data_IF_181000157989
#
_entry.id   IF_181000157989
#
_cell.length_a   1.000
_cell.length_b   1.000
_cell.length_c   1.000
_cell.angle_alpha   90.00
_cell.angle_beta   90.00
_cell.angle_gamma   90.00
#
_symmetry.space_group_name_H-M   'P 1'
#
loop_
_entity.id
_entity.type
_entity.pdbx_description
1 polymer ?
#
# COMPACT_ATOMS: atom_id res chain seq x y z
N UNK A 1 -32.39 -49.32 -28.23
CA UNK A 1 -31.03 -48.66 -28.38
C UNK A 1 -30.25 -48.19 -27.29
N UNK A 2 -29.55 -49.42 -26.51
CA UNK A 2 -28.76 -48.54 -25.29
C UNK A 2 -27.32 -47.84 -26.37
N UNK A 3 -27.43 -46.65 -25.47
CA UNK A 3 -26.02 -45.67 -25.99
C UNK A 3 -24.83 -46.27 -25.30
N UNK A 4 -24.05 -47.33 -25.95
CA UNK A 4 -22.51 -47.35 -25.74
C UNK A 4 -21.77 -46.25 -24.93
N UNK A 5 -22.01 -45.75 -23.68
CA UNK A 5 -21.17 -44.20 -23.49
C UNK A 5 -19.75 -45.10 -23.61
N UNK A 6 -18.81 -44.81 -24.66
CA UNK A 6 -17.34 -44.66 -24.92
C UNK A 6 -16.84 -44.06 -23.86
N UNK A 7 -16.93 -44.43 -22.57
CA UNK A 7 -15.89 -43.56 -21.26
C UNK A 7 -14.43 -44.23 -21.67
N UNK A 8 -14.04 -43.04 -22.20
CA UNK A 8 -12.71 -43.21 -22.52
C UNK A 8 -11.55 -43.00 -20.86
N UNK A 9 -11.97 -42.70 -19.98
CA UNK A 9 -11.47 -42.80 -18.80
C UNK A 9 -10.95 -43.42 -17.99
N UNK A 10 -9.85 -43.89 -17.27
CA UNK A 10 -9.67 -45.04 -16.45
C UNK A 10 -10.41 -45.67 -15.20
N UNK A 11 -11.51 -44.56 -14.73
CA UNK A 11 -12.09 -44.16 -13.58
C UNK A 11 -13.75 -45.03 -13.99
N UNK A 12 -14.16 -45.71 -12.90
CA UNK A 12 -15.48 -45.81 -13.13
C UNK A 12 -16.25 -45.29 -11.86
N UNK A 13 -17.87 -45.57 -12.53
CA UNK A 13 -18.23 -44.69 -11.27
C UNK A 13 -18.21 -45.38 -9.72
N UNK A 14 -18.14 -46.55 -9.57
CA UNK A 14 -17.64 -47.98 -8.22
C UNK A 14 -16.31 -47.31 -7.99
N UNK A 15 -15.03 -47.32 -8.51
CA UNK A 15 -14.14 -46.50 -8.31
C UNK A 15 -14.13 -45.05 -7.57
N UNK A 16 -14.62 -44.13 -7.98
CA UNK A 16 -15.05 -42.60 -7.62
C UNK A 16 -15.86 -43.28 -6.15
N UNK A 17 -16.90 -44.00 -6.01
CA UNK A 17 -17.64 -44.32 -4.78
C UNK A 17 -16.55 -44.96 -3.95
N UNK A 18 -15.85 -45.91 -4.40
CA UNK A 18 -14.85 -46.61 -3.20
C UNK A 18 -13.76 -45.39 -2.84
N UNK A 19 -13.27 -44.83 -3.68
CA UNK A 19 -12.31 -43.37 -3.52
C UNK A 19 -12.61 -42.67 -2.20
N UNK A 20 -14.09 -42.07 -2.59
CA UNK A 20 -14.83 -40.95 -1.58
C UNK A 20 -15.43 -41.80 -0.10
N UNK A 21 -15.25 -43.41 -0.13
CA UNK A 21 -15.37 -43.66 0.75
C UNK A 21 -14.93 -43.92 2.06
N UNK A 22 -13.30 -44.17 1.59
CA UNK A 22 -12.14 -43.76 1.68
C UNK A 22 -11.45 -42.75 2.74
N UNK A 23 -11.95 -41.96 1.86
CA UNK A 23 -11.45 -40.30 2.42
C UNK A 23 -12.29 -39.64 3.11
N UNK A 24 -13.65 -40.12 3.10
CA UNK A 24 -14.91 -39.55 4.00
C UNK A 24 -15.98 -40.85 4.55
N UNK A 25 -15.23 -41.39 5.39
CA UNK A 25 -15.86 -42.61 6.22
C UNK A 25 -16.96 -42.33 7.17
N UNK A 26 -16.86 -41.42 7.65
CA UNK A 26 -17.81 -40.92 8.70
C UNK A 26 -18.93 -39.62 8.36
N UNK A 27 -18.92 -39.62 6.63
CA UNK A 27 -19.78 -38.33 5.91
C UNK A 27 -21.18 -39.46 5.55
N UNK A 28 -22.31 -38.21 5.55
CA UNK A 28 -24.18 -39.50 4.85
C UNK A 28 -23.71 -39.95 3.55
N UNK A 29 -24.56 -41.15 3.52
CA UNK A 29 -24.63 -41.63 1.98
C UNK A 29 -24.97 -40.64 0.89
N UNK A 30 -25.62 -39.61 1.48
CA UNK A 30 -25.74 -38.80 0.20
C UNK A 30 -24.83 -37.77 -0.19
N UNK A 31 -24.16 -37.22 0.91
CA UNK A 31 -23.04 -36.51 1.07
C UNK A 31 -21.81 -37.73 -0.04
N UNK A 32 -22.02 -38.48 -0.02
CA UNK A 32 -20.60 -39.43 -0.52
C UNK A 32 -21.09 -39.60 -1.98
N UNK A 33 -22.17 -39.58 -1.99
CA UNK A 33 -22.95 -40.06 -3.55
C UNK A 33 -23.19 -39.02 -4.54
N UNK A 34 -23.13 -37.94 -4.14
CA UNK A 34 -23.37 -36.37 -4.60
C UNK A 34 -21.80 -36.26 -5.07
N UNK A 35 -20.29 -36.45 -3.70
CA UNK A 35 -19.11 -36.01 -4.45
C UNK A 35 -18.73 -37.51 -5.38
N UNK A 36 -19.29 -38.67 -5.50
CA UNK A 36 -18.83 -39.31 -6.17
C UNK A 36 -19.08 -39.14 -7.56
N UNK A 37 -19.94 -38.83 -7.88
CA UNK A 37 -20.68 -38.45 -9.24
C UNK A 37 -19.60 -36.92 -9.77
N UNK A 38 -19.56 -36.22 -9.05
CA UNK A 38 -19.04 -35.33 -9.25
C UNK A 38 -17.36 -35.15 -9.56
N UNK A 39 -16.71 -36.14 -8.78
CA UNK A 39 -15.75 -36.81 -9.04
C UNK A 39 -15.28 -37.61 -10.39
N UNK A 40 -16.27 -38.45 -10.47
CA UNK A 40 -16.24 -39.25 -11.96
C UNK A 40 -16.69 -38.15 -13.30
N UNK A 41 -17.78 -37.09 -12.67
CA UNK A 41 -17.58 -36.39 -13.86
C UNK A 41 -16.34 -35.53 -14.08
N UNK A 42 -15.74 -35.34 -13.18
CA UNK A 42 -14.65 -34.67 -13.49
C UNK A 42 -13.24 -35.63 -14.05
N UNK A 43 -13.16 -36.79 -14.08
CA UNK A 43 -12.30 -37.67 -14.80
C UNK A 43 -12.71 -38.33 -16.13
N UNK A 44 -13.98 -38.40 -16.38
CA UNK A 44 -14.52 -38.52 -17.75
C UNK A 44 -14.63 -37.42 -18.31
N UNK A 45 -15.17 -35.89 -18.40
CA UNK A 45 -15.64 -35.19 -19.27
C UNK A 45 -13.98 -34.55 -19.62
N UNK A 46 -12.94 -35.01 -19.02
CA UNK A 46 -11.41 -34.90 -19.75
C UNK A 46 -11.01 -35.88 -20.36
N UNK A 47 -11.89 -37.31 -20.23
CA UNK A 47 -11.12 -38.19 -20.55
C UNK A 47 -9.66 -38.33 -20.36
N UNK A 48 -9.35 -38.72 -18.93
CA UNK A 48 -8.21 -38.79 -18.20
C UNK A 48 -7.29 -40.59 -18.36
N UNK A 49 -6.48 -40.80 -18.89
CA UNK A 49 -5.72 -41.53 -18.81
C UNK A 49 -4.35 -41.25 -18.43
N UNK A 50 -3.73 -42.60 -17.44
CA UNK A 50 -3.16 -42.75 -16.59
C UNK A 50 -2.24 -43.08 -17.71
N UNK A 51 -0.29 -43.13 -17.35
CA UNK A 51 0.51 -44.01 -17.56
C UNK A 51 1.67 -44.01 -16.65
N UNK A 52 2.19 -44.80 -16.55
CA UNK A 52 3.22 -44.91 -15.49
C UNK A 52 4.18 -45.96 -16.14
N UNK A 53 5.05 -45.05 -16.18
CA UNK A 53 6.72 -45.36 -16.71
C UNK A 53 7.82 -45.75 -14.88
N UNK A 54 8.81 -45.81 -15.37
CA UNK A 54 9.69 -45.34 -14.27
C UNK A 54 9.97 -44.54 -13.54
N UNK A 55 9.92 -43.10 -14.67
CA UNK A 55 10.19 -41.94 -13.95
C UNK A 55 9.37 -40.96 -13.70
N UNK A 56 8.16 -41.56 -13.52
CA UNK A 56 7.04 -40.97 -12.98
C UNK A 56 5.40 -41.76 -13.89
N UNK A 57 4.51 -40.74 -12.76
CA UNK A 57 3.06 -41.02 -13.17
C UNK A 57 2.47 -40.21 -14.02
N UNK A 58 1.86 -40.25 -14.90
CA UNK A 58 1.80 -39.18 -16.05
C UNK A 58 -0.39 -39.47 -16.23
N UNK A 59 -0.57 -38.03 -16.37
CA UNK A 59 -1.90 -38.04 -16.51
C UNK A 59 -2.37 -37.22 -17.78
N UNK A 60 -2.78 -37.74 -18.63
CA UNK A 60 -3.15 -37.11 -20.43
C UNK A 60 -1.31 -36.77 -20.59
N UNK A 61 -0.17 -37.66 -20.46
CA UNK A 61 0.99 -37.26 -21.17
C UNK A 61 1.45 -36.29 -20.49
N UNK A 62 0.95 -35.63 -19.64
CA UNK A 62 1.79 -34.34 -18.41
C UNK A 62 1.80 -35.12 -16.94
N UNK A 63 3.86 -35.11 -16.67
CA UNK A 63 4.05 -35.59 -15.23
C UNK A 63 3.23 -35.24 -14.26
N UNK A 64 2.12 -35.81 -13.79
CA UNK A 64 1.53 -36.00 -12.58
C UNK A 64 1.89 -36.12 -11.25
N UNK A 65 2.78 -37.07 -10.88
CA UNK A 65 3.76 -37.59 -9.83
C UNK A 65 5.11 -37.59 -9.86
N UNK A 66 5.96 -37.15 -9.51
CA UNK A 66 7.45 -37.41 -9.65
C UNK A 66 7.89 -38.29 -8.98
N UNK A 67 8.56 -39.41 -8.87
CA UNK A 67 9.50 -40.09 -7.50
C UNK A 67 9.85 -39.21 -6.78
N UNK A 68 10.77 -38.00 -7.09
CA UNK A 68 11.25 -37.56 -6.24
C UNK A 68 10.65 -36.66 -4.84
N UNK A 69 9.53 -35.94 -6.05
CA UNK A 69 7.92 -35.51 -4.71
C UNK A 69 7.60 -36.47 -3.62
N UNK A 70 7.62 -37.86 -3.90
CA UNK A 70 6.58 -39.01 -3.14
C UNK A 70 7.38 -39.34 -1.77
N UNK A 71 7.12 -39.06 -0.67
CA UNK A 71 6.86 -39.37 0.58
C UNK A 71 6.96 -41.32 0.87
N UNK A 72 5.29 -41.42 0.72
CA UNK A 72 5.29 -43.04 1.00
C UNK A 72 4.08 -42.73 0.15
N UNK A 73 3.72 -44.22 -0.19
CA UNK A 73 2.71 -44.95 -0.92
C UNK A 73 1.68 -45.36 -0.58
N UNK A 74 0.56 -45.84 -0.27
CA UNK A 74 -0.76 -46.90 0.16
C UNK A 74 -1.56 -47.46 -0.32
N UNK A 75 -1.79 -48.19 -0.61
CA UNK A 75 -2.99 -48.89 -1.39
C UNK A 75 -4.59 -49.02 -0.49
N UNK A 76 -5.48 -49.34 -1.51
CA UNK A 76 -6.64 -49.26 -1.11
C UNK A 76 -7.67 -50.25 -1.93
N UNK A 77 -7.27 -51.59 -2.21
CA UNK A 77 -7.71 -52.48 -3.30
C UNK A 77 -6.76 -51.97 -4.62
N UNK A 78 -7.27 -51.71 -5.53
CA UNK A 78 -6.84 -50.74 -6.99
C UNK A 78 -6.57 -49.67 -7.04
N UNK A 79 -6.41 -48.82 -5.75
CA UNK A 79 -6.41 -47.28 -5.89
C UNK A 79 -5.18 -47.10 -4.93
N UNK A 80 -4.10 -45.97 -5.64
CA UNK A 80 -2.43 -45.90 -4.91
C UNK A 80 -3.31 -44.57 -4.30
N UNK A 81 -2.56 -44.35 -2.99
CA UNK A 81 -2.46 -43.08 -2.32
C UNK A 81 -1.22 -42.54 -2.17
N UNK A 82 -0.94 -41.25 -2.85
CA UNK A 82 0.61 -41.05 -2.79
C UNK A 82 0.44 -40.00 -1.76
N UNK A 83 1.31 -39.57 -0.62
CA UNK A 83 1.36 -38.96 0.42
C UNK A 83 2.75 -37.85 -0.43
N UNK A 84 2.51 -36.77 -0.51
CA UNK A 84 3.65 -35.94 -0.91
C UNK A 84 5.06 -35.42 -0.09
N UNK A 85 6.16 -35.40 -0.25
CA UNK A 85 6.84 -34.74 0.86
C UNK A 85 6.78 -33.27 1.49
N UNK A 86 5.74 -32.56 0.74
CA UNK A 86 5.46 -31.31 1.19
C UNK A 86 4.03 -31.42 2.17
N UNK A 87 3.81 -32.68 2.50
CA UNK A 87 2.50 -32.95 3.81
C UNK A 87 0.92 -32.43 2.90
N UNK A 88 1.08 -31.51 2.06
CA UNK A 88 -0.13 -30.84 1.66
C UNK A 88 -1.09 -31.27 0.86
N UNK A 89 -0.58 -32.66 -0.03
CA UNK A 89 -1.15 -33.10 -1.34
C UNK A 89 -1.33 -34.70 -1.16
N UNK A 90 -2.64 -35.26 -0.91
CA UNK A 90 -2.71 -36.41 -1.55
C UNK A 90 -3.25 -36.69 -2.89
N UNK A 91 -1.98 -37.77 -3.60
CA UNK A 91 -2.43 -37.96 -5.02
C UNK A 91 -3.56 -39.52 -5.14
N UNK A 92 -4.48 -39.72 -5.85
CA UNK A 92 -4.84 -41.06 -5.76
C UNK A 92 -4.41 -41.44 -7.38
N UNK A 93 -4.09 -42.95 -7.68
CA UNK A 93 -3.95 -43.41 -9.17
C UNK A 93 -4.38 -44.43 -8.85
N UNK A 94 -5.60 -44.53 -10.14
CA UNK A 94 -5.87 -46.14 -9.80
C UNK A 94 -5.01 -47.27 -11.19
N UNK A 95 -4.77 -48.25 -10.78
CA UNK A 95 -4.07 -49.15 -11.05
C UNK A 95 -4.99 -50.19 -11.24
N UNK A 96 -5.52 -50.67 -12.76
CA UNK A 96 -6.09 -51.76 -13.13
C UNK A 96 -5.04 -52.89 -13.25
N UNK A 97 -5.85 -54.49 -13.73
CA UNK A 97 -4.43 -55.21 -13.51
C UNK A 97 -3.94 -55.24 -14.79
N UNK A 98 -3.66 -54.17 -15.39
CA UNK A 98 -2.50 -54.43 -16.73
C UNK A 98 -1.61 -53.21 -16.08
N UNK A 99 -1.81 -52.43 -14.90
CA UNK A 99 -1.62 -51.19 -14.82
C UNK A 99 -0.66 -51.68 -13.52
N UNK A 100 -0.87 -53.08 -12.67
CA UNK A 100 -0.70 -53.21 -11.31
C UNK A 100 0.64 -53.27 -11.36
N UNK A 101 1.23 -53.96 -12.33
CA UNK A 101 2.90 -54.83 -12.42
C UNK A 101 3.61 -53.36 -12.55
N UNK A 102 3.18 -52.42 -13.23
CA UNK A 102 3.93 -51.03 -13.82
C UNK A 102 3.53 -49.91 -12.55
N UNK A 103 3.13 -50.51 -12.10
CA UNK A 103 2.85 -49.79 -10.27
C UNK A 103 3.67 -50.62 -9.52
N UNK A 104 4.14 -51.20 -9.64
CA UNK A 104 4.80 -52.38 -8.26
C UNK A 104 6.08 -51.91 -8.96
N UNK A 105 6.43 -51.72 -10.19
CA UNK A 105 7.78 -51.83 -10.86
C UNK A 105 8.23 -50.20 -10.54
N UNK A 106 8.00 -49.27 -10.35
CA UNK A 106 7.46 -47.92 -10.16
C UNK A 106 7.80 -47.88 -8.89
N UNK A 107 7.08 -48.27 -7.79
CA UNK A 107 7.70 -48.04 -6.22
C UNK A 107 8.78 -49.05 -6.14
N UNK A 108 9.44 -49.92 -6.89
CA UNK A 108 10.39 -51.08 -5.95
C UNK A 108 11.60 -50.06 -6.76
N UNK A 109 11.81 -49.66 -8.54
CA UNK A 109 12.50 -49.05 -8.46
C UNK A 109 13.01 -47.44 -8.00
N UNK A 110 11.87 -47.07 -7.34
CA UNK A 110 12.37 -46.19 -6.72
C UNK A 110 12.37 -45.79 -5.36
N UNK A 111 12.43 -47.07 -4.64
CA UNK A 111 12.61 -46.91 -3.61
C UNK A 111 11.30 -46.41 -2.39
N UNK A 112 9.81 -46.52 -3.06
CA UNK A 112 8.90 -46.01 -2.77
C UNK A 112 8.82 -46.64 -1.25
N UNK A 113 8.65 -45.75 0.07
CA UNK A 113 7.72 -46.28 1.10
C UNK A 113 6.19 -46.99 0.70
N UNK A 114 6.36 -48.24 1.05
CA UNK A 114 4.91 -48.43 0.24
C UNK A 114 4.23 -49.73 1.32
N UNK A 115 3.17 -48.98 1.87
CA UNK A 115 1.93 -49.62 2.27
C UNK A 115 1.11 -50.28 1.99
N UNK A 116 1.01 -51.87 2.09
CA UNK A 116 -0.03 -52.27 1.23
C UNK A 116 -1.79 -52.15 1.54
N UNK A 117 -2.13 -52.64 1.27
CA UNK A 117 -4.00 -52.74 1.56
C UNK A 117 -4.12 -52.20 3.09
N UNK A 118 -4.19 -51.49 3.14
CA UNK A 118 -4.37 -50.22 4.66
C UNK A 118 -5.80 -48.89 4.31
N UNK A 119 -6.32 -49.09 4.28
CA UNK A 119 -7.62 -48.11 4.37
C UNK A 119 -7.75 -47.62 5.49
N UNK A 120 -7.28 -47.69 6.64
CA UNK A 120 -7.05 -46.82 7.51
C UNK A 120 -5.85 -45.83 7.82
N UNK A 121 -4.78 -46.38 7.38
CA UNK A 121 -3.33 -45.31 6.36
C UNK A 121 -4.30 -44.72 5.76
N UNK A 122 -4.92 -44.77 4.60
CA UNK A 122 -4.91 -43.99 3.47
C UNK A 122 -6.22 -42.74 4.61
N UNK A 123 -7.09 -43.06 5.24
CA UNK A 123 -7.47 -42.04 5.83
C UNK A 123 -7.18 -40.70 6.82
N UNK A 124 -5.89 -41.54 7.47
CA UNK A 124 -5.06 -40.82 8.57
C UNK A 124 -3.75 -39.91 7.43
N UNK A 125 -3.61 -40.64 6.57
CA UNK A 125 -2.73 -39.65 5.56
C UNK A 125 -3.81 -38.71 5.14
N UNK A 126 -4.62 -38.87 4.82
CA UNK A 126 -5.64 -37.88 3.86
C UNK A 126 -6.43 -36.87 5.20
N UNK A 127 -6.24 -37.43 6.74
CA UNK A 127 -6.83 -36.43 7.86
C UNK A 127 -5.70 -35.48 7.58
N UNK A 128 -4.25 -35.77 7.76
CA UNK A 128 -3.13 -35.31 8.46
C UNK A 128 -2.95 -34.03 7.22
N UNK A 129 -3.04 -34.30 5.88
CA UNK A 129 -2.62 -34.04 5.05
C UNK A 129 -3.47 -32.18 4.99
N UNK A 130 -5.04 -32.47 5.30
CA UNK A 130 -6.08 -31.86 5.73
C UNK A 130 -6.13 -30.64 6.85
N UNK A 131 -5.40 -31.58 7.78
CA UNK A 131 -5.06 -30.38 9.10
C UNK A 131 -4.03 -29.70 8.65
N UNK A 132 -2.92 -30.40 8.35
CA UNK A 132 -1.58 -29.27 7.75
C UNK A 132 -2.01 -28.48 6.61
N UNK A 133 -3.04 -28.30 5.83
CA UNK A 133 -3.48 -27.23 4.99
C UNK A 133 -4.06 -26.34 5.76
N UNK A 134 -5.34 -26.30 6.72
CA UNK A 134 -5.81 -25.89 7.41
C UNK A 134 -5.11 -24.69 8.65
N UNK A 135 -4.16 -25.98 9.09
CA UNK A 135 -3.48 -24.84 9.62
C UNK A 135 -2.28 -23.80 9.62
N UNK A 136 -1.69 -23.87 8.27
CA UNK A 136 -1.34 -22.74 7.47
C UNK A 136 -2.17 -21.68 6.93
N UNK A 137 -3.52 -21.74 6.84
CA UNK A 137 -4.40 -20.63 6.45
C UNK A 137 -4.55 -19.46 7.43
N UNK A 138 -4.94 -19.53 8.11
CA UNK A 138 -4.81 -18.59 9.48
C UNK A 138 -3.43 -17.38 9.37
N UNK A 139 -2.23 -18.54 9.28
CA UNK A 139 -0.92 -18.07 9.40
C UNK A 139 -0.48 -16.85 8.22
N UNK A 140 -0.62 -17.41 6.73
CA UNK A 140 -0.89 -17.19 5.57
C UNK A 140 -1.93 -15.70 5.65
N UNK A 141 -3.23 -15.76 6.29
CA UNK A 141 -4.06 -14.37 6.21
C UNK A 141 -3.28 -13.11 7.52
N UNK A 142 -2.46 -13.57 8.65
CA UNK A 142 -1.90 -12.99 9.67
C UNK A 142 -0.72 -12.27 8.90
N UNK A 143 0.05 -12.88 7.90
CA UNK A 143 1.12 -12.52 7.37
C UNK A 143 0.68 -11.34 6.66
N UNK A 144 -0.12 -11.78 5.82
CA UNK A 144 -1.08 -10.92 4.69
C UNK A 144 -1.46 -9.72 5.36
N UNK A 145 -2.12 -10.10 6.58
CA UNK A 145 -2.36 -8.54 7.63
C UNK A 145 -1.19 -7.88 7.58
N UNK A 146 -0.01 -8.41 8.48
CA UNK A 146 0.97 -7.55 8.71
C UNK A 146 2.12 -7.20 7.58
N UNK A 147 2.21 -7.55 6.40
CA UNK A 147 1.81 -7.08 5.23
C UNK A 147 1.52 -5.55 5.01
N UNK A 148 -0.18 -5.60 5.20
CA UNK A 148 -0.53 -4.28 4.46
C UNK A 148 -0.41 -3.43 5.44
N UNK A 149 -0.70 -3.78 6.84
CA UNK A 149 -0.19 -2.49 7.95
C UNK A 149 0.97 -2.02 7.69
N UNK A 150 2.18 -3.48 7.36
CA UNK A 150 3.50 -2.54 7.10
C UNK A 150 3.58 -1.40 6.38
N UNK A 151 3.54 -1.85 4.84
CA UNK A 151 3.16 -1.05 3.95
C UNK A 151 2.64 -0.09 3.77
N UNK A 152 0.93 -0.15 4.42
CA UNK A 152 0.03 1.41 5.11
C UNK A 152 1.44 2.21 5.82
N UNK A 153 1.71 1.93 7.05
CA UNK A 153 2.89 2.32 7.85
C UNK A 153 3.75 2.82 7.44
N UNK A 154 4.43 2.40 6.74
CA UNK A 154 5.70 3.33 5.63
C UNK A 154 5.21 4.27 4.98
N UNK A 155 4.09 3.90 4.10
CA UNK A 155 3.42 5.58 3.05
C UNK A 155 2.87 6.67 4.03
N UNK A 156 2.18 5.85 4.71
CA UNK A 156 2.01 7.41 6.00
C UNK A 156 2.89 7.82 6.51
N UNK A 157 4.32 7.40 7.12
CA UNK A 157 5.40 7.88 7.13
C UNK A 157 6.24 8.55 6.18
N UNK A 158 6.37 8.48 5.27
CA UNK A 158 6.39 9.45 4.47
C UNK A 158 5.43 10.21 3.87
N UNK A 159 4.58 10.19 3.54
CA UNK A 159 3.91 11.04 3.05
C UNK A 159 2.93 11.94 4.33
N UNK A 160 3.11 11.57 5.56
CA UNK A 160 2.46 12.64 6.64
C UNK A 160 2.94 13.64 7.03
N UNK A 161 4.51 14.38 6.47
CA UNK A 161 5.03 15.45 6.20
C UNK A 161 4.14 16.32 5.37
N UNK A 162 3.57 16.10 4.17
CA UNK A 162 2.97 16.55 3.11
C UNK A 162 1.74 17.17 3.37
N UNK A 163 1.31 16.06 3.91
CA UNK A 163 0.02 16.25 4.23
C UNK A 163 0.09 17.59 5.47
N UNK A 164 0.70 17.68 6.54
CA UNK A 164 0.73 18.66 7.24
C UNK A 164 1.25 19.96 6.80
N UNK A 165 2.03 19.75 5.87
CA UNK A 165 2.22 21.39 5.01
C UNK A 165 1.01 21.97 4.27
N UNK A 166 0.36 20.73 3.91
CA UNK A 166 -0.72 21.35 3.12
C UNK A 166 -1.48 21.74 3.49
N UNK A 167 -2.26 21.22 4.83
CA UNK A 167 -2.95 21.80 6.06
C UNK A 167 -2.29 22.97 6.59
N UNK A 168 -1.47 23.23 6.69
CA UNK A 168 -0.49 24.61 7.22
C UNK A 168 -0.78 25.53 6.08
N UNK A 169 -0.52 25.13 4.48
CA UNK A 169 -0.81 26.18 3.60
C UNK A 169 -2.49 26.26 3.39
N UNK A 170 -3.16 25.46 3.49
CA UNK A 170 -4.71 25.62 3.11
C UNK A 170 -4.99 27.04 4.40
N UNK A 171 -4.34 27.32 5.59
CA UNK A 171 -4.83 27.14 6.77
C UNK A 171 -4.57 29.10 6.17
N UNK A 172 -4.13 29.34 5.31
CA UNK A 172 -4.29 30.28 4.33
C UNK A 172 -2.99 31.47 4.81
N UNK A 173 -1.59 30.76 5.33
CA UNK A 173 -0.75 31.58 5.66
C UNK A 173 -0.48 32.96 4.58
N UNK A 174 -0.32 32.12 3.29
CA UNK A 174 0.55 33.19 2.59
C UNK A 174 -0.54 34.10 2.13
N UNK A 175 -1.93 34.22 2.23
CA UNK A 175 -2.54 35.35 2.34
C UNK A 175 -2.28 36.36 3.68
N UNK A 176 -2.22 35.59 4.89
CA UNK A 176 -1.95 36.05 5.79
C UNK A 176 -0.75 37.32 6.18
N UNK A 177 0.37 36.07 5.50
CA UNK A 177 1.82 36.95 5.48
C UNK A 177 1.70 38.56 4.24
N UNK A 178 0.60 38.10 3.70
CA UNK A 178 0.89 39.42 2.98
C UNK A 178 -0.56 40.74 3.37
N UNK A 179 -1.60 40.13 3.82
CA UNK A 179 -2.52 41.18 4.56
C UNK A 179 -1.17 41.85 5.77
N UNK A 180 -0.75 41.02 6.67
CA UNK A 180 0.21 41.27 7.82
C UNK A 180 1.05 42.18 7.61
N UNK A 181 1.78 41.70 6.20
CA UNK A 181 3.08 42.89 6.25
C UNK A 181 2.30 44.11 5.28
N UNK A 182 1.35 44.14 4.80
CA UNK A 182 0.68 45.43 4.58
C UNK A 182 0.06 46.23 5.58
N UNK A 183 -0.75 45.46 6.63
CA UNK A 183 -0.78 46.09 8.13
C UNK A 183 0.03 46.81 7.93
N UNK A 184 1.58 46.45 8.04
CA UNK A 184 2.41 46.87 9.12
C UNK A 184 3.19 48.41 8.29
N UNK A 185 2.98 47.99 6.16
CA UNK A 185 3.32 49.49 5.72
C UNK A 185 2.50 50.05 6.09
N UNK A 186 0.96 50.12 5.82
CA UNK A 186 0.00 50.93 6.26
C UNK A 186 0.17 51.80 7.59
N UNK A 187 0.61 51.00 8.78
CA UNK A 187 0.80 51.95 10.00
C UNK A 187 2.24 52.29 10.03
N UNK A 188 2.92 52.40 8.94
CA UNK A 188 4.70 52.96 8.66
C UNK A 188 4.31 54.10 7.86
N UNK A 189 3.35 53.81 7.13
CA UNK A 189 3.45 55.32 6.25
C UNK A 189 2.74 56.63 6.71
N UNK A 190 3.21 57.70 6.90
CA UNK A 190 2.27 58.60 6.36
C UNK A 190 1.00 58.55 6.39
N UNK A 191 -0.24 59.65 7.39
CA UNK A 191 -0.86 59.99 6.48
C UNK A 191 -1.49 60.60 4.78
N UNK A 192 -2.36 60.34 4.45
CA UNK A 192 -2.59 61.09 3.04
C UNK A 192 -2.37 62.66 3.10
N UNK A 193 -2.49 63.05 4.49
CA UNK A 193 -2.42 64.88 4.74
C UNK A 193 -0.87 65.04 4.75
N UNK A 194 0.09 64.02 5.84
CA UNK A 194 1.02 64.64 5.65
C UNK A 194 1.93 64.21 4.80
N UNK A 195 1.29 63.29 4.03
CA UNK A 195 2.42 62.68 2.54
C UNK A 195 2.14 63.92 1.50
N UNK A 196 1.16 65.14 1.79
CA UNK A 196 0.70 66.23 0.81
C UNK A 196 -0.42 64.90 -0.75
N UNK A 197 -1.41 64.27 0.04
CA UNK A 197 -1.57 63.83 -1.49
C UNK A 197 -3.03 64.09 -1.41
N UNK A 198 -4.00 63.56 -2.40
CA UNK A 198 -5.30 63.23 -2.13
C UNK A 198 -5.90 61.87 -1.58
N UNK A 199 -6.68 62.05 -1.04
CA UNK A 199 -7.17 60.31 -0.13
C UNK A 199 -7.18 59.51 -1.39
N UNK A 200 -7.75 59.42 -2.99
CA UNK A 200 -7.83 58.95 -3.96
C UNK A 200 -6.61 58.61 -4.33
N UNK A 201 -5.57 59.19 -4.70
CA UNK A 201 -4.09 59.07 -4.90
C UNK A 201 -3.53 58.45 -3.85
N UNK A 202 -3.19 58.49 -2.88
CA UNK A 202 -3.08 57.89 -1.67
C UNK A 202 -3.42 56.69 -1.49
N UNK A 203 -5.02 56.35 -1.76
CA UNK A 203 -5.20 55.12 -2.02
C UNK A 203 -5.26 54.13 -3.13
N UNK A 204 -4.91 54.74 -4.32
CA UNK A 204 -4.67 53.99 -5.33
C UNK A 204 -2.85 53.73 -5.09
N UNK A 205 -1.94 54.26 -4.75
CA UNK A 205 -0.40 54.12 -4.02
C UNK A 205 -0.99 52.60 -3.27
N UNK A 206 -1.69 52.88 -2.27
CA UNK A 206 -1.55 51.85 -1.14
C UNK A 206 -2.29 50.26 -2.30
N UNK A 207 -3.21 50.74 -3.07
CA UNK A 207 -3.47 49.59 -4.03
C UNK A 207 -2.32 49.30 -4.76
N UNK A 208 -1.79 49.79 -5.49
CA UNK A 208 -0.72 49.74 -6.26
C UNK A 208 0.56 48.41 -5.65
N UNK A 209 0.80 49.13 -4.25
CA UNK A 209 1.81 48.20 -3.29
C UNK A 209 1.30 47.21 -3.09
N UNK A 210 -0.03 47.30 -2.65
CA UNK A 210 -0.82 45.68 -2.04
C UNK A 210 -0.68 44.61 -3.17
N UNK A 211 -0.73 44.98 -4.40
CA UNK A 211 -0.79 44.35 -5.43
C UNK A 211 0.27 43.53 -5.94
N UNK A 212 1.62 44.87 -6.02
CA UNK A 212 3.11 44.30 -6.40
C UNK A 212 3.17 43.58 -5.18
N UNK A 213 3.42 43.61 -3.82
CA UNK A 213 3.54 43.04 -2.58
C UNK A 213 2.80 41.34 -2.62
N UNK A 214 1.50 41.61 -3.10
CA UNK A 214 0.83 40.21 -3.44
C UNK A 214 0.97 38.96 -4.13
N UNK A 215 1.49 39.65 -5.55
CA UNK A 215 2.24 38.80 -6.62
C UNK A 215 3.60 38.90 -6.67
N UNK A 216 4.03 38.88 -5.40
CA UNK A 216 5.80 38.71 -5.57
C UNK A 216 5.98 37.35 -5.14
N UNK A 217 6.66 36.52 -5.66
CA UNK A 217 7.44 35.59 -4.99
C UNK A 217 7.75 35.45 -3.72
N UNK A 218 8.06 36.72 -2.84
CA UNK A 218 8.97 36.92 -1.74
C UNK A 218 8.34 36.14 -0.41
N UNK A 219 6.54 37.05 -1.12
CA UNK A 219 5.58 36.01 -0.02
C UNK A 219 5.36 34.68 -0.07
N UNK A 220 5.57 33.46 -1.36
CA UNK A 220 5.49 32.61 -1.48
C UNK A 220 6.72 32.03 -1.00
N UNK A 221 8.09 32.71 -0.95
CA UNK A 221 8.97 32.12 -0.20
C UNK A 221 8.78 32.23 1.56
N UNK A 222 8.35 33.24 1.93
CA UNK A 222 8.19 33.81 3.56
C UNK A 222 6.89 32.54 3.95
N UNK A 223 5.64 32.14 2.99
CA UNK A 223 4.76 31.15 3.51
C UNK A 223 5.41 29.55 3.82
N UNK A 224 6.20 29.53 2.67
CA UNK A 224 6.96 28.03 2.86
C UNK A 224 8.44 27.95 3.43
N UNK A 225 8.97 29.18 3.90
CA UNK A 225 9.55 29.11 5.11
C UNK A 225 8.66 28.54 6.59
N UNK A 226 7.82 29.20 6.67
CA UNK A 226 6.86 28.95 7.99
C UNK A 226 6.48 27.74 8.15
N UNK A 227 6.03 27.28 6.44
CA UNK A 227 5.11 25.87 6.48
C UNK A 227 6.25 24.79 7.07
N UNK A 228 7.72 24.90 6.50
CA UNK A 228 8.47 23.96 6.51
C UNK A 228 9.25 24.16 7.93
N UNK A 229 9.21 25.05 8.61
CA UNK A 229 9.73 25.05 9.95
C UNK A 229 8.48 24.40 10.70
N UNK A 230 7.26 24.88 10.63
CA UNK A 230 5.89 24.22 11.55
C UNK A 230 6.28 23.28 11.43
N UNK A 231 6.37 22.51 10.08
CA UNK A 231 5.60 21.08 9.76
C UNK A 231 7.19 20.10 10.77
N UNK A 232 8.22 20.97 10.23
CA UNK A 232 9.35 20.61 11.11
C UNK A 232 9.07 20.31 12.78
N UNK A 233 9.02 21.35 13.19
CA UNK A 233 8.56 21.74 15.11
C UNK A 233 7.15 20.91 15.22
N UNK A 234 6.15 20.48 14.43
CA UNK A 234 4.73 19.73 15.05
C UNK A 234 5.78 18.18 14.98
N UNK A 235 6.88 18.15 14.23
CA UNK A 235 7.20 16.23 14.49
C UNK A 235 8.04 16.22 15.15
N UNK A 236 9.25 17.51 15.75
CA UNK A 236 9.84 17.12 16.55
C UNK A 236 9.49 18.00 17.92
N UNK A 237 8.32 17.94 18.15
CA UNK A 237 7.79 18.15 19.50
C UNK A 237 7.96 19.41 19.82
N UNK A 238 8.62 20.83 18.92
CA UNK A 238 8.59 22.14 19.63
C UNK A 238 7.49 22.78 19.79
N UNK A 239 7.55 23.74 20.61
CA UNK A 239 6.93 24.78 20.69
C UNK A 239 7.35 25.98 19.83
N UNK A 240 6.43 26.73 19.68
CA UNK A 240 6.95 27.69 18.83
C UNK A 240 7.95 28.92 18.74
N UNK A 241 7.89 28.75 20.17
CA UNK A 241 9.25 30.10 20.47
C UNK A 241 10.71 29.08 20.28
N UNK A 242 10.50 27.95 20.35
CA UNK A 242 12.21 26.94 19.62
C UNK A 242 11.97 26.62 18.43
N UNK A 243 11.60 27.15 17.28
CA UNK A 243 11.08 27.66 16.45
C UNK A 243 11.96 28.89 15.23
N UNK A 244 13.31 28.46 15.43
CA UNK A 244 13.98 29.87 14.61
C UNK A 244 13.51 30.23 13.03
N UNK A 245 12.58 30.66 12.54
CA UNK A 245 12.54 31.43 11.08
C UNK A 245 12.88 32.67 10.86
N UNK A 246 13.96 32.64 9.43
CA UNK A 246 14.66 33.56 8.80
C UNK A 246 14.20 33.67 7.84
N UNK A 247 13.43 34.87 7.74
CA UNK A 247 12.71 36.00 6.47
C UNK A 247 13.41 37.08 6.10
N UNK A 248 14.61 37.51 6.98
CA UNK A 248 15.27 39.13 6.76
C UNK A 248 15.27 39.44 4.79
N UNK A 249 15.79 38.11 4.77
CA UNK A 249 16.00 38.38 3.29
C UNK A 249 14.69 38.85 2.19
N UNK A 250 13.66 37.94 2.51
CA UNK A 250 12.60 38.08 1.76
C UNK A 250 11.32 39.36 2.42
N UNK A 251 11.95 39.66 3.83
CA UNK A 251 11.28 41.61 3.89
C UNK A 251 11.95 42.37 3.34
N UNK A 252 13.44 42.22 3.71
CA UNK A 252 14.42 43.06 2.41
C UNK A 252 13.40 43.27 1.28
N UNK A 253 13.26 41.82 0.48
CA UNK A 253 12.74 41.76 -1.06
C UNK A 253 11.39 42.60 -0.90
N UNK A 254 10.54 42.46 -0.17
CA UNK A 254 9.21 42.86 0.06
C UNK A 254 9.79 44.25 -0.01
N UNK A 255 10.28 45.23 1.12
CA UNK A 255 10.83 46.33 0.99
C UNK A 255 10.65 47.05 -0.29
N UNK A 256 12.04 46.60 -0.77
CA UNK A 256 12.47 46.84 -2.33
C UNK A 256 11.28 46.46 -3.47
N UNK A 257 10.48 45.87 -3.62
CA UNK A 257 9.76 45.69 -4.07
C UNK A 257 8.52 46.82 -4.01
N UNK A 258 7.74 47.29 -2.99
CA UNK A 258 7.30 47.90 -1.99
C UNK A 258 7.76 50.04 -2.58
N UNK A 259 9.01 49.93 -2.57
CA UNK A 259 9.85 51.38 -3.00
C UNK A 259 9.89 51.51 -4.35
N UNK A 260 10.04 50.64 -5.02
CA UNK A 260 9.83 50.72 -6.79
C UNK A 260 9.00 50.86 -7.41
N UNK A 261 7.94 50.47 -6.75
CA UNK A 261 6.55 50.68 -6.54
C UNK A 261 6.07 51.79 -6.64
N UNK A 262 6.47 52.90 -5.56
CA UNK A 262 6.34 54.16 -5.69
C UNK A 262 7.26 55.21 -6.23
N UNK A 263 8.35 54.85 -6.46
CA UNK A 263 9.33 55.71 -7.23
C UNK A 263 9.26 55.04 -9.08
N UNK A 264 9.25 54.39 -9.27
CA UNK A 264 8.71 53.85 -10.84
C UNK A 264 7.18 54.45 -11.04
N UNK A 265 6.13 55.12 -10.13
CA UNK A 265 4.97 55.28 -10.59
C UNK A 265 5.31 57.25 -10.84
N UNK A 266 4.63 57.50 -12.31
CA UNK A 266 4.86 58.53 -12.63
C UNK A 266 3.41 59.91 -11.99
N UNK A 267 2.84 59.22 -11.51
CA UNK A 267 1.63 59.85 -9.93
C UNK A 267 2.31 60.22 -9.48
N UNK A 268 3.48 60.41 -8.70
CA UNK A 268 4.18 61.19 -7.55
C UNK A 268 4.73 62.27 -7.79
N UNK A 269 5.06 62.85 -6.38
CA UNK A 269 6.34 63.86 -7.00
C UNK A 269 7.11 63.45 -6.38
N UNK A 270 8.40 64.05 -6.67
CA UNK A 270 9.70 63.66 -5.90
C UNK A 270 9.77 63.74 -4.33
N UNK A 271 9.17 64.56 -3.98
CA UNK A 271 8.78 65.26 -2.64
C UNK A 271 8.14 64.28 -1.59
N UNK A 272 6.96 63.63 -2.42
CA UNK A 272 6.00 62.70 -1.79
C UNK A 272 6.62 61.11 -1.47
N UNK A 273 7.70 60.64 -2.84
CA UNK A 273 8.04 59.62 -2.73
C UNK A 273 9.26 59.39 -1.84
N UNK A 274 9.82 60.32 -1.52
CA UNK A 274 11.64 60.49 -0.58
C UNK A 274 10.57 60.32 0.80
N UNK A 275 9.50 61.34 1.19
CA UNK A 275 8.57 61.06 2.38
C UNK A 275 8.06 59.27 2.41
N UNK A 276 7.37 58.86 1.84
CA UNK A 276 7.28 57.16 1.34
C UNK A 276 8.02 56.13 1.59
N UNK A 277 9.24 56.56 1.18
CA UNK A 277 10.40 55.70 1.38
C UNK A 277 11.22 55.95 2.23
N UNK A 278 11.16 56.62 2.57
CA UNK A 278 11.64 57.16 4.36
C UNK A 278 11.02 56.28 5.06
N UNK A 279 10.02 55.96 5.10
CA UNK A 279 9.07 55.41 6.22
C UNK A 279 9.10 53.63 5.93
N UNK A 280 9.28 53.73 4.77
CA UNK A 280 9.17 52.11 4.47
C UNK A 280 10.41 51.21 5.01
N UNK A 281 11.56 51.92 5.26
CA UNK A 281 12.97 51.28 5.72
C UNK A 281 13.06 50.85 7.16
N UNK A 282 12.11 51.24 7.57
CA UNK A 282 12.20 50.75 9.05
C UNK A 282 11.40 50.04 10.05
N UNK A 283 10.87 49.56 9.29
CA UNK A 283 10.52 48.23 10.54
C UNK A 283 10.15 46.65 10.26
N UNK A 284 11.02 46.29 9.52
CA UNK A 284 11.34 44.62 9.15
C UNK A 284 11.20 43.83 10.61
N UNK A 285 11.23 44.09 11.68
CA UNK A 285 10.93 43.70 12.81
C UNK A 285 9.60 43.48 13.49
N UNK A 286 9.04 44.85 13.39
CA UNK A 286 7.38 44.80 13.55
C UNK A 286 6.58 43.79 12.44
N UNK A 287 6.72 43.89 11.57
CA UNK A 287 6.76 42.81 10.05
C UNK A 287 6.52 41.58 10.46
N UNK A 288 7.92 40.98 10.59
CA UNK A 288 8.06 39.88 11.23
C UNK A 288 7.46 39.43 12.60
N UNK A 289 7.46 39.84 13.27
CA UNK A 289 6.66 39.95 14.78
C UNK A 289 5.34 39.66 14.58
N UNK A 290 4.41 40.33 13.65
CA UNK A 290 3.32 40.30 13.06
C UNK A 290 2.36 38.94 12.22
N UNK A 291 3.65 38.72 11.72
CA UNK A 291 3.61 37.40 10.88
C UNK A 291 3.60 35.92 12.03
N UNK A 292 4.65 36.28 12.57
CA UNK A 292 5.30 35.19 13.98
C UNK A 292 3.68 35.23 14.53
N UNK A 293 3.38 36.25 15.29
CA UNK A 293 1.91 36.44 15.94
C UNK A 293 0.77 35.18 15.47
N UNK A 294 0.79 35.44 13.82
CA UNK A 294 -0.14 34.97 12.66
C UNK A 294 -0.13 33.19 13.22
N UNK A 295 1.36 32.68 12.81
CA UNK A 295 1.89 31.63 12.35
C UNK A 295 1.65 30.80 14.14
N UNK A 296 2.08 31.70 15.08
CA UNK A 296 2.27 30.93 16.52
C UNK A 296 0.75 30.48 16.99
N UNK A 297 -0.21 31.39 16.69
CA UNK A 297 -1.62 31.14 16.42
C UNK A 297 -2.21 29.53 15.81
N UNK A 298 -1.79 29.84 14.77
CA UNK A 298 -2.02 28.66 13.81
C UNK A 298 -1.40 27.00 14.33
N UNK A 299 0.26 27.61 14.49
CA UNK A 299 0.49 26.28 15.21
C UNK A 299 -0.01 25.94 16.28
N UNK A 300 -0.18 26.76 17.19
CA UNK A 300 -0.73 26.54 18.54
C UNK A 300 -1.90 25.96 18.78
N UNK A 301 -2.88 26.42 17.83
CA UNK A 301 -4.00 25.11 17.47
C UNK A 301 -3.95 24.31 17.41
N UNK A 302 -2.97 23.96 16.04
CA UNK A 302 -2.58 22.51 15.63
C UNK A 302 -1.70 21.69 17.04
N UNK A 303 -0.99 22.43 17.86
CA UNK A 303 -0.58 21.64 18.71
C UNK A 303 -1.41 21.03 19.99
N UNK A 304 -2.12 22.16 20.52
CA UNK A 304 -3.14 21.64 22.15
C UNK A 304 -4.58 21.63 21.65
N UNK A 305 -5.45 22.48 20.65
CA UNK A 305 -6.54 21.89 20.19
C UNK A 305 -6.24 20.61 19.68
N UNK A 306 -5.47 19.60 18.90
CA UNK A 306 -5.34 18.51 18.42
C UNK A 306 -4.38 17.98 18.99
N UNK A 307 -3.78 17.76 20.38
CA UNK A 307 -3.11 17.44 21.17
C UNK A 307 -3.08 15.77 20.56
N UNK A 308 -4.55 15.12 21.07
CA UNK A 308 -3.83 13.76 19.91
C UNK A 308 -3.39 13.62 18.46
N UNK A 309 -3.51 14.06 17.62
CA UNK A 309 -3.52 14.14 16.28
C UNK A 309 -2.28 14.82 16.15
N UNK A 310 -1.78 15.67 16.96
CA UNK A 310 -0.28 15.63 16.96
C UNK A 310 0.86 14.83 17.52
N UNK A 311 0.49 14.27 18.65
CA UNK A 311 1.30 12.92 19.23
C UNK A 311 0.92 11.72 18.04
N UNK A 312 -0.49 11.69 17.42
CA UNK A 312 -0.41 10.58 16.44
C UNK A 312 0.79 11.01 15.40
N UNK A 313 0.73 12.30 14.73
CA UNK A 313 1.71 12.81 13.38
C UNK A 313 3.25 12.52 13.92
N UNK A 314 3.34 12.92 15.41
CA UNK A 314 5.14 12.61 15.83
C UNK A 314 5.18 11.39 15.50
N UNK A 315 3.99 10.56 16.09
CA UNK A 315 5.10 8.84 16.19
C UNK A 315 4.82 8.31 15.03
N UNK A 316 3.61 8.74 13.54
CA UNK A 316 3.81 7.66 12.61
C UNK A 316 4.90 8.58 12.10
N UNK A 317 5.70 9.75 12.21
CA UNK A 317 6.94 10.63 11.62
C UNK A 317 7.90 9.87 12.08
N UNK A 318 8.19 9.46 13.50
CA UNK A 318 9.30 9.27 13.80
C UNK A 318 10.01 8.31 13.10
N UNK A 319 11.61 8.32 13.47
CA UNK A 319 12.51 7.24 12.86
C UNK A 319 12.49 5.92 13.90
N UNK A 320 11.41 5.88 15.09
CA UNK A 320 11.57 4.50 15.51
C UNK A 320 10.00 3.97 15.25
N UNK A 321 9.46 4.52 14.65
CA UNK A 321 7.73 3.73 13.66
C UNK A 321 8.28 3.41 12.51
N UNK A 322 9.09 4.58 11.33
CA UNK A 322 9.51 4.04 10.77
C UNK A 322 10.79 2.49 10.63
N UNK A 323 11.78 2.21 11.19
CA UNK A 323 11.76 1.06 11.61
C UNK A 323 10.95 0.18 11.83
N UNK A 324 10.50 0.65 12.93
CA UNK A 324 9.54 -0.43 13.20
C UNK A 324 8.25 -0.94 11.98
N UNK A 325 8.36 -0.10 11.18
CA UNK A 325 7.36 -0.84 10.09
C UNK A 325 8.16 -1.32 8.96
N UNK A 326 9.54 -1.36 8.61
CA UNK A 326 10.58 -2.48 8.12
C UNK A 326 10.48 -3.77 8.35
N UNK A 327 10.90 -3.61 10.43
CA UNK A 327 11.19 -4.90 10.56
C UNK A 327 9.44 -5.61 10.49
N UNK A 328 8.16 -5.14 10.79
CA UNK A 328 6.87 -5.80 10.59
C UNK A 328 6.92 -6.15 9.03
N UNK A 329 7.16 -5.62 8.15
CA UNK A 329 7.05 -5.70 6.73
C UNK A 329 8.24 -7.23 6.46
N UNK A 330 9.67 -6.63 6.59
CA UNK A 330 10.71 -8.34 6.62
C UNK A 330 10.00 -9.28 7.55
N UNK A 331 9.44 -9.55 8.37
CA UNK A 331 8.99 -10.13 9.24
C UNK A 331 7.24 -10.72 8.85
N UNK A 332 6.67 -10.01 8.28
CA UNK A 332 5.81 -10.83 6.33
C UNK A 332 6.04 -11.10 5.86
N UNK A 333 6.87 -10.65 4.85
CA UNK A 333 7.57 -11.37 3.70
C UNK A 333 8.19 -12.65 3.95
N UNK A 334 8.73 -12.54 5.32
CA UNK A 334 9.43 -14.06 5.65
C UNK A 334 8.02 -14.81 6.17
N UNK A 335 7.41 -14.68 6.89
CA UNK A 335 6.39 -15.80 7.12
C UNK A 335 5.69 -15.80 5.06
N UNK A 336 5.34 -14.86 4.42
CA UNK A 336 4.66 -15.22 3.40
C UNK A 336 5.67 -16.24 2.71
N UNK A 337 6.81 -16.30 2.65
CA UNK A 337 7.74 -17.21 1.97
C UNK A 337 7.68 -18.25 2.89
N UNK A 338 7.71 -18.91 4.09
CA UNK A 338 7.44 -19.91 5.16
C UNK A 338 6.61 -20.79 4.73
N UNK A 339 5.03 -19.15 5.04
CA UNK A 339 4.02 -20.46 4.68
C UNK A 339 3.18 -20.28 3.36
N UNK A 340 3.73 -19.84 2.50
CA UNK A 340 3.51 -19.54 0.71
C UNK A 340 3.02 -20.50 0.12
N UNK A 341 2.00 -20.69 -0.28
CA UNK A 341 1.77 -22.13 -1.20
C UNK A 341 2.95 -22.76 -1.88
N UNK A 342 2.85 -23.66 -2.88
CA UNK A 342 3.78 -24.00 -4.10
C UNK A 342 4.11 -23.10 -5.46
N UNK A 343 5.40 -22.71 -5.66
CA UNK A 343 5.43 -21.82 -6.53
C UNK A 343 4.05 -21.37 -7.78
N UNK A 344 3.45 -22.60 -7.80
CA UNK A 344 2.33 -22.61 -8.78
C UNK A 344 1.26 -21.21 -8.59
N UNK A 345 0.86 -21.22 -7.16
CA UNK A 345 0.57 -20.22 -6.24
C UNK A 345 0.79 -18.57 -6.06
N UNK A 346 2.03 -19.16 -5.28
CA UNK A 346 2.46 -17.87 -5.12
C UNK A 346 2.65 -16.90 -6.10
N UNK A 347 3.39 -17.66 -7.58
CA UNK A 347 3.57 -16.83 -8.56
C UNK A 347 1.83 -15.58 -8.75
N UNK A 348 0.71 -16.14 -7.74
CA UNK A 348 -0.36 -15.04 -8.41
C UNK A 348 -0.71 -14.68 -6.94
N UNK A 349 -0.36 -15.42 -6.19
CA UNK A 349 -0.36 -14.62 -4.47
C UNK A 349 0.33 -13.65 -4.73
N UNK A 350 1.53 -13.14 -4.74
CA UNK A 350 2.19 -12.73 -4.25
C UNK A 350 2.10 -11.38 -5.03
N UNK A 351 2.43 -11.34 -6.21
CA UNK A 351 1.88 -10.20 -7.16
C UNK A 351 0.58 -9.69 -7.37
N UNK A 352 -0.44 -10.25 -6.78
CA UNK A 352 -1.96 -9.95 -6.40
C UNK A 352 -1.89 -9.16 -5.34
N UNK A 353 -1.26 -9.49 -4.28
CA UNK A 353 -1.20 -8.47 -3.27
C UNK A 353 -0.39 -7.37 -3.76
N UNK A 354 0.32 -7.06 -4.13
CA UNK A 354 1.01 -5.46 -4.67
C UNK A 354 -0.15 -4.70 -5.55
N UNK A 355 -0.95 -5.38 -6.01
CA UNK A 355 -1.51 -5.22 -6.93
C UNK A 355 -2.89 -4.13 -5.74
N UNK A 356 -3.21 -5.47 -4.99
CA UNK A 356 -4.87 -4.98 -4.29
C UNK A 356 -4.28 -4.16 -2.88
N UNK A 357 -2.74 -3.97 -2.97
CA UNK A 357 -2.92 -3.15 -1.80
C UNK A 357 -2.57 -1.51 -2.73
N UNK A 358 -1.83 -1.38 -3.97
CA UNK A 358 -2.00 -0.59 -4.51
C UNK A 358 -3.58 -0.02 -4.61
N UNK A 359 -4.57 -0.52 -4.93
CA UNK A 359 -5.66 -0.28 -5.15
C UNK A 359 -6.46 0.21 -4.56
N UNK A 360 -6.29 -0.77 -2.94
CA UNK A 360 -6.81 -0.46 -1.85
C UNK A 360 -6.50 1.08 -1.15
N UNK A 361 -5.11 1.25 -1.45
CA UNK A 361 -4.71 2.49 -0.72
C UNK A 361 -4.95 3.71 -1.90
N UNK A 362 -5.29 3.41 -2.88
CA UNK A 362 -5.55 4.32 -4.20
C UNK A 362 -6.97 4.93 -3.26
N UNK A 363 -7.86 4.02 -2.95
CA UNK A 363 -9.35 4.32 -2.56
C UNK A 363 -9.31 4.95 -1.23
N UNK A 364 -8.47 4.32 -0.04
CA UNK A 364 -8.74 4.62 1.24
C UNK A 364 -7.99 6.32 1.04
N UNK A 365 -7.11 6.53 0.54
CA UNK A 365 -6.37 7.86 0.35
C UNK A 365 -7.39 8.74 -0.26
N UNK A 366 -7.31 8.47 -1.76
CA UNK A 366 -8.23 9.77 -2.34
C UNK A 366 -9.73 9.72 -1.81
N UNK A 367 -10.35 8.81 -0.81
CA UNK A 367 -11.81 8.82 -0.56
C UNK A 367 -12.00 8.98 0.63
N UNK A 368 -11.30 8.46 1.28
CA UNK A 368 -11.60 8.70 3.08
C UNK A 368 -10.87 9.63 3.65
N UNK A 369 -9.34 9.65 3.44
CA UNK A 369 -8.40 10.31 3.98
C UNK A 369 -8.93 12.17 3.56
N UNK A 370 -8.81 12.05 2.14
CA UNK A 370 -9.37 13.64 1.74
C UNK A 370 -10.54 13.99 2.50
N UNK A 371 -11.99 13.40 2.33
CA UNK A 371 -12.95 13.40 2.90
C UNK A 371 -12.34 13.41 4.91
N UNK A 372 -11.76 13.25 5.49
CA UNK A 372 -11.24 13.50 6.92
C UNK A 372 -10.51 14.48 6.97
N UNK A 373 -9.44 14.54 6.21
CA UNK A 373 -9.39 16.21 6.11
C UNK A 373 -9.49 17.73 6.09
N UNK A 374 -10.98 17.16 5.18
CA UNK A 374 -11.56 18.54 4.90
C UNK A 374 -12.92 18.48 6.04
N UNK A 375 -13.43 17.31 7.05
CA UNK A 375 -13.73 17.34 7.83
C UNK A 375 -13.27 18.00 9.37
N UNK A 376 -12.06 17.61 9.15
CA UNK A 376 -11.22 17.74 10.71
C UNK A 376 -10.54 19.50 10.22
N UNK A 377 -10.13 20.17 8.69
CA UNK A 377 -9.61 20.99 8.59
C UNK A 377 -10.83 22.23 8.78
N UNK A 378 -12.22 22.26 8.29
CA UNK A 378 -13.58 22.67 8.81
C UNK A 378 -13.84 23.00 10.03
N UNK A 379 -13.69 21.52 10.66
CA UNK A 379 -13.78 21.72 12.36
C UNK A 379 -12.76 22.59 13.49
N UNK A 380 -11.82 22.49 12.50
CA UNK A 380 -11.01 22.86 13.95
C UNK A 380 -10.20 24.47 13.18
N UNK A 381 -10.07 24.64 11.74
CA UNK A 381 -9.29 26.07 11.09
C UNK A 381 -10.34 26.93 10.53
N UNK A 382 -12.21 26.33 10.85
CA UNK A 382 -12.93 26.84 9.99
C UNK A 382 -12.84 27.38 9.27
N UNK A 383 -12.08 26.51 7.98
CA UNK A 383 -12.21 26.40 6.38
C UNK A 383 -11.32 25.37 5.41
N UNK A 384 -12.38 24.66 4.55
CA UNK A 384 -12.17 23.41 4.32
C UNK A 384 -11.11 23.62 3.32
N UNK A 385 -9.83 22.77 3.90
CA UNK A 385 -8.70 22.17 3.18
C UNK A 385 -8.55 21.03 2.63
N UNK A 386 -8.11 20.94 1.04
CA UNK A 386 -7.82 19.82 0.59
C UNK A 386 -6.66 19.39 0.75
N UNK A 387 -6.11 18.33 0.77
CA UNK A 387 -5.14 17.29 0.43
C UNK A 387 -4.54 17.13 -0.58
N UNK A 388 -2.94 17.39 -1.25
CA UNK A 388 -2.59 17.20 -2.37
C UNK A 388 -2.26 15.49 -2.34
N UNK A 389 -3.33 15.14 -3.03
CA UNK A 389 -2.50 13.24 -2.76
C UNK A 389 -1.86 12.65 -4.06
N UNK A 390 -1.21 13.83 -4.99
CA UNK A 390 -0.38 13.29 -6.03
C UNK A 390 1.10 12.76 -5.62
N UNK A 391 1.36 12.79 -4.68
CA UNK A 391 2.45 11.54 -4.05
C UNK A 391 1.71 10.22 -3.51
N UNK A 392 0.71 10.25 -2.86
CA UNK A 392 0.36 9.08 -2.61
C UNK A 392 0.29 8.47 -3.77
N UNK A 393 -0.73 8.97 -4.53
CA UNK A 393 -1.08 8.39 -6.39
C UNK A 393 0.03 7.76 -6.72
N UNK A 394 1.33 8.77 -6.93
CA UNK A 394 2.91 8.37 -7.24
C UNK A 394 2.64 7.21 -6.93
N UNK A 395 2.93 7.32 -5.52
CA UNK A 395 3.65 5.52 -4.91
C UNK A 395 3.08 4.57 -4.92
N UNK A 396 1.74 4.56 -4.92
CA UNK A 396 0.17 3.65 -5.52
C UNK A 396 0.39 3.27 -6.56
N UNK A 397 0.82 3.77 -7.43
CA UNK A 397 1.14 3.16 -8.87
C UNK A 397 2.12 2.78 -9.04
N UNK A 398 3.32 3.18 -8.44
CA UNK A 398 4.62 2.30 -8.23
C UNK A 398 4.16 0.59 -7.15
N UNK A 399 3.19 1.09 -6.37
CA UNK A 399 3.58 -0.62 -5.73
C UNK A 399 3.17 -1.61 -6.92
N UNK A 400 1.49 -1.17 -7.74
CA UNK A 400 1.03 -1.76 -8.53
C UNK A 400 1.46 -1.97 -9.92
N UNK A 401 2.75 -0.93 -10.15
CA UNK A 401 3.82 -1.72 -11.10
C UNK A 401 4.59 -2.82 -10.85
N UNK A 402 5.26 -2.76 -9.54
CA UNK A 402 5.76 -3.18 -8.67
C UNK A 402 5.25 -4.67 -8.89
N UNK A 403 4.15 -4.67 -8.62
CA UNK A 403 3.19 -5.99 -8.73
C UNK A 403 3.25 -6.53 -10.16
N UNK A 404 3.00 -5.63 -11.17
CA UNK A 404 3.13 -6.67 -12.57
C UNK A 404 4.38 -7.07 -12.74
N UNK A 405 5.59 -6.50 -12.31
CA UNK A 405 7.20 -6.80 -12.70
C UNK A 405 7.05 -7.85 -11.73
N UNK A 406 6.73 -8.08 -10.63
CA UNK A 406 6.49 -9.58 -10.09
C UNK A 406 6.22 -10.87 -10.74
N UNK A 407 5.18 -10.48 -11.29
CA UNK A 407 3.98 -11.39 -11.70
C UNK A 407 5.21 -12.02 -13.42
N UNK A 408 4.92 -10.99 -13.61
CA UNK A 408 6.14 -11.59 -15.19
C UNK A 408 7.32 -12.02 -14.67
N UNK A 409 8.34 -12.01 -13.24
CA UNK A 409 9.25 -12.75 -12.99
C UNK A 409 9.33 -13.92 -12.83
N UNK A 410 8.28 -14.09 -12.02
CA UNK A 410 7.96 -15.08 -11.29
C UNK A 410 6.95 -16.29 -12.20
N UNK A 411 6.35 -15.65 -12.88
CA UNK A 411 5.83 -16.50 -14.78
C UNK A 411 7.22 -17.51 -15.12
N UNK A 412 7.66 -16.19 -15.48
CA UNK A 412 9.42 -16.64 -16.26
C UNK A 412 10.02 -17.88 -15.49
N UNK A 413 10.26 -17.66 -14.10
CA UNK A 413 10.98 -18.42 -13.38
C UNK A 413 10.25 -20.04 -13.31
N UNK A 414 9.12 -20.25 -12.95
CA UNK A 414 7.88 -20.91 -13.17
C UNK A 414 7.89 -21.68 -14.57
N UNK A 415 7.66 -21.04 -15.42
CA UNK A 415 8.41 -21.71 -16.96
C UNK A 415 9.50 -22.51 -16.92
N UNK A 416 10.55 -22.13 -16.18
CA UNK A 416 11.83 -22.77 -16.60
C UNK A 416 11.87 -23.71 -15.59
N UNK A 417 11.23 -23.35 -14.31
CA UNK A 417 11.53 -24.83 -13.19
C UNK A 417 10.66 -25.64 -13.75
N UNK A 418 9.58 -25.24 -14.68
CA UNK A 418 8.23 -26.84 -15.40
C UNK A 418 9.18 -27.66 -16.19
N UNK A 419 10.16 -26.75 -17.17
CA UNK A 419 10.83 -26.86 -18.66
C UNK A 419 11.95 -27.68 -17.86
N UNK A 420 12.74 -27.99 -16.58
CA UNK A 420 13.74 -28.68 -16.14
C UNK A 420 13.12 -29.39 -15.37
N UNK A 421 11.72 -29.77 -14.82
CA UNK A 421 11.88 -30.87 -14.54
C UNK A 421 10.69 -31.74 -15.46
N UNK A 422 10.58 -31.17 -16.87
CA UNK A 422 10.44 -31.90 -17.96
C UNK A 422 11.15 -32.61 -18.77
N UNK A 423 12.28 -32.24 -18.49
CA UNK A 423 13.95 -33.15 -18.90
C UNK A 423 14.25 -34.09 -18.04
#
# INVERSE_FOLDING_TARGET
MSTENNNTSDWTLEDSQSYINLLYPNRTSNFKEKRAKAFFNSQTKKNRKTTITNDGIYVDGKLFLSPADIKKCVSAGNLFFFEKKDGMLIRCVKADREKLQKMKDFLSVNNIDFTGDSPDEVYRIHYDAKLYKQSRKPLLIVATILFLLSMSGLNINKNAPFYASDLIKDAGLSSAVSDRYMDTVIDTLPSSEQAGMEVSEYNNMLSDIQNAIQNSSAIDSIAKKYTDALTKGLRDGKTFDEINIDIDEELTTLAAIAYNGITESKDYSDTQKDIITLALVLDKESAQKAINNYASGIYDEMQYRTSSLAGIYQTVTSKTFYVMMILLLALSLILLILFSLPLSVSRIYLPALFIIYGGLEYVAFNVLLNRAAMLLSNRFLGRTASLNLTYANTDLISYASLGVVLAIIMNIAYRKMKRKAEK
#
